data_IF_551201992175
#
_entry.id   IF_551201992175
#
_cell.length_a   1.000
_cell.length_b   1.000
_cell.length_c   1.000
_cell.angle_alpha   90.00
_cell.angle_beta   90.00
_cell.angle_gamma   90.00
#
_symmetry.space_group_name_H-M   'P 1'
#
loop_
_entity.id
_entity.type
_entity.pdbx_description
1 polymer ?
#
# COMPACT_ATOMS: atom_id res chain seq x y z
N UNK A 1 -12.65 -7.64 23.55
CA UNK A 1 -11.83 -6.18 24.02
C UNK A 1 -10.76 -6.35 22.81
N UNK A 2 -10.45 -6.25 21.79
CA UNK A 2 -8.93 -7.07 21.21
C UNK A 2 -8.59 -5.73 20.28
N UNK A 3 -9.55 -4.68 19.44
CA UNK A 3 -9.26 -4.17 18.46
C UNK A 3 -8.74 -2.31 18.91
N UNK A 4 -9.06 -1.84 20.05
CA UNK A 4 -7.83 -0.99 20.41
C UNK A 4 -6.67 -0.69 20.09
N UNK A 5 -5.95 -1.65 21.07
CA UNK A 5 -4.64 -1.73 20.96
C UNK A 5 -4.02 -2.14 19.66
N UNK A 6 -4.30 -2.97 18.69
CA UNK A 6 -3.89 -2.88 17.70
C UNK A 6 -3.81 -1.58 16.87
N UNK A 7 -4.69 -0.56 16.80
CA UNK A 7 -4.99 0.69 16.28
C UNK A 7 -3.82 1.33 16.29
N UNK A 8 -3.45 1.46 17.88
CA UNK A 8 -2.71 1.95 18.40
C UNK A 8 -0.90 1.76 17.94
N UNK A 9 -1.15 0.84 18.09
CA UNK A 9 0.61 0.25 17.37
C UNK A 9 0.29 0.55 16.04
N UNK A 10 -0.40 -0.01 15.00
CA UNK A 10 -0.38 0.29 13.85
C UNK A 10 0.22 2.09 13.66
N UNK A 11 -0.93 2.70 14.32
CA UNK A 11 -0.50 4.62 14.47
C UNK A 11 1.24 4.86 14.68
N UNK A 12 1.16 4.21 15.89
CA UNK A 12 2.62 4.06 16.07
C UNK A 12 3.63 3.92 15.51
N UNK A 13 3.33 2.46 14.86
CA UNK A 13 4.62 2.21 13.54
C UNK A 13 5.09 3.28 12.57
N UNK A 14 3.64 3.30 12.41
CA UNK A 14 3.12 4.86 10.99
C UNK A 14 4.23 6.02 11.17
N UNK A 15 4.07 6.32 12.14
CA UNK A 15 4.62 7.20 12.91
C UNK A 15 6.32 7.30 12.77
N UNK A 16 6.82 6.20 13.47
CA UNK A 16 8.25 5.64 13.38
C UNK A 16 8.94 5.55 12.02
N UNK A 17 7.54 5.17 10.91
CA UNK A 17 8.58 5.02 9.28
C UNK A 17 8.20 6.43 8.86
N UNK A 18 7.29 7.37 9.27
CA UNK A 18 7.60 8.21 8.62
C UNK A 18 8.32 9.10 9.13
N UNK A 19 8.97 9.19 10.32
CA UNK A 19 9.71 9.81 11.08
C UNK A 19 11.33 9.47 10.52
N UNK A 20 11.76 8.29 10.01
CA UNK A 20 12.67 7.79 9.83
C UNK A 20 13.13 7.72 8.57
N UNK A 21 11.97 7.93 7.97
CA UNK A 21 12.09 7.40 5.96
C UNK A 21 11.49 8.65 5.29
N UNK A 22 10.79 9.17 6.08
CA UNK A 22 10.05 10.24 4.88
C UNK A 22 8.22 9.99 4.96
N UNK A 23 7.49 10.94 4.85
CA UNK A 23 6.17 10.34 3.70
C UNK A 23 6.56 10.06 2.94
N UNK A 24 5.53 9.31 2.09
CA UNK A 24 5.19 8.93 0.99
C UNK A 24 5.27 10.37 0.47
N UNK A 25 6.19 10.58 -1.41
CA UNK A 25 5.43 11.58 -2.04
C UNK A 25 3.67 12.10 -2.19
N UNK A 26 3.02 13.06 -2.14
CA UNK A 26 2.25 13.57 -2.57
C UNK A 26 1.56 12.97 -3.58
N UNK A 27 0.72 12.04 -3.80
CA UNK A 27 0.14 11.84 -4.83
C UNK A 27 0.80 10.31 -5.37
N UNK A 28 1.58 10.15 -4.67
CA UNK A 28 2.28 8.71 -4.82
C UNK A 28 0.94 7.27 -5.14
N UNK A 29 0.07 7.25 -4.33
CA UNK A 29 -0.50 6.46 -4.47
C UNK A 29 -1.79 6.81 -5.92
N UNK A 30 -1.84 7.66 -5.88
CA UNK A 30 -2.48 8.03 -7.07
C UNK A 30 -2.35 7.55 -8.62
N UNK A 31 -0.58 8.28 -8.79
CA UNK A 31 0.02 8.12 -9.50
C UNK A 31 0.55 6.41 -10.31
N UNK A 32 0.41 5.53 -8.82
CA UNK A 32 1.07 4.78 -9.00
C UNK A 32 -0.62 3.67 -9.50
N UNK A 33 -1.53 4.01 -8.66
CA UNK A 33 -2.66 3.73 -9.59
C UNK A 33 -3.09 4.02 -11.12
N UNK A 34 -2.65 5.23 -11.64
CA UNK A 34 -2.86 5.44 -12.81
C UNK A 34 -1.75 4.70 -13.63
N UNK A 35 -0.48 4.49 -12.98
CA UNK A 35 0.16 3.28 -13.85
C UNK A 35 -0.52 1.73 -13.93
N UNK A 36 -0.82 1.31 -12.97
CA UNK A 36 -1.63 -0.12 -12.58
C UNK A 36 -3.01 -0.08 -13.91
N UNK A 37 -3.44 0.80 -13.74
CA UNK A 37 -4.70 1.14 -14.66
C UNK A 37 -4.49 0.91 -15.97
N UNK A 38 -3.36 1.09 -16.22
CA UNK A 38 -2.93 0.93 -17.96
C UNK A 38 -3.03 -0.28 -18.10
N UNK A 39 -2.67 -1.45 -17.39
CA UNK A 39 -2.46 -2.85 -17.56
C UNK A 39 -3.21 -3.76 -16.79
N UNK A 40 -3.92 -3.11 -15.84
CA UNK A 40 -4.72 -3.73 -15.32
C UNK A 40 -6.18 -3.43 -14.70
N UNK A 41 -6.75 -3.91 -14.62
CA UNK A 41 -9.09 -3.67 -14.13
C UNK A 41 -8.52 -4.57 -12.86
N UNK A 42 -8.92 -3.71 -11.69
CA UNK A 42 -8.42 -4.18 -10.04
C UNK A 42 -10.04 -3.23 -9.47
N UNK A 43 -10.20 -4.02 -8.21
CA UNK A 43 -11.28 -3.82 -7.02
C UNK A 43 -10.17 -2.70 -6.32
N UNK A 44 -9.64 -2.08 -5.93
CA UNK A 44 -8.76 -1.19 -5.24
C UNK A 44 -7.46 -1.76 -5.13
N UNK A 45 -6.99 -0.86 -4.33
CA UNK A 45 -5.46 -0.47 -4.56
C UNK A 45 -4.95 -0.39 -3.05
N UNK A 46 -4.31 -0.85 -2.31
CA UNK A 46 -3.97 -0.83 -0.88
C UNK A 46 -2.36 -0.55 -1.25
N UNK A 47 -1.85 0.27 -0.13
CA UNK A 47 -0.48 0.64 -0.13
C UNK A 47 0.04 0.67 1.37
N UNK A 48 0.54 0.62 1.92
CA UNK A 48 1.46 0.62 2.83
C UNK A 48 2.56 0.69 3.24
N UNK A 49 3.48 0.72 4.63
CA UNK A 49 5.03 0.84 4.74
C UNK A 49 5.00 -0.06 5.98
N UNK A 50 5.40 -0.83 5.55
CA UNK A 50 6.31 -2.61 6.91
C UNK A 50 7.93 -1.80 7.11
N UNK A 51 8.19 -2.37 8.37
CA UNK A 51 9.41 -2.33 8.54
C UNK A 51 10.08 -4.10 8.28
N UNK A 52 10.93 -4.23 7.05
CA UNK A 52 11.73 -4.96 6.97
C UNK A 52 12.71 -5.64 8.13
N UNK A 53 13.67 -6.49 7.82
CA UNK A 53 14.24 -7.86 8.64
C UNK A 53 15.48 -6.77 8.81
N UNK A 54 16.09 -5.70 7.94
CA UNK A 54 17.26 -5.20 7.66
C UNK A 54 17.16 -3.77 8.38
N UNK A 55 16.12 -3.20 8.80
CA UNK A 55 15.44 -1.86 9.33
C UNK A 55 15.76 -1.55 8.03
N UNK A 56 15.22 -1.81 7.09
CA UNK A 56 14.81 -1.18 5.32
C UNK A 56 13.35 -1.45 5.76
N UNK A 57 12.67 0.19 5.09
CA UNK A 57 11.61 0.54 4.98
C UNK A 57 10.68 -0.57 3.41
N UNK A 58 9.71 -1.32 3.57
CA UNK A 58 8.87 -2.15 2.60
C UNK A 58 8.00 -1.29 2.32
N UNK A 59 7.41 -1.44 1.08
CA UNK A 59 6.50 -0.78 1.01
C UNK A 59 5.54 -1.11 -0.30
N UNK A 60 4.48 -2.11 0.68
CA UNK A 60 3.75 -3.06 0.20
C UNK A 60 2.40 -2.78 -0.71
N UNK A 61 2.46 -3.07 -1.60
CA UNK A 61 1.16 -2.44 -2.43
C UNK A 61 0.53 -3.97 -2.60
N UNK A 62 -0.97 -3.91 -2.59
CA UNK A 62 -1.66 -5.09 -2.71
C UNK A 62 -2.63 -4.30 -3.44
N UNK A 63 -3.55 -5.32 -4.53
CA UNK A 63 -4.14 -5.14 -5.14
C UNK A 63 -5.04 -6.80 -5.17
N UNK A 64 -6.55 -5.57 -5.22
CA UNK A 64 -7.50 -6.66 -5.14
C UNK A 64 -8.37 -6.87 -6.52
N UNK A 65 -8.41 -8.16 -6.72
CA UNK A 65 -9.26 -9.10 -8.14
C UNK A 65 -8.80 -8.39 -9.21
N UNK A 66 -7.10 -8.40 -9.44
CA UNK A 66 -6.45 -7.71 -10.67
C UNK A 66 -6.65 -8.63 -11.74
N UNK A 67 -7.41 -8.61 -12.95
CA UNK A 67 -7.23 -8.87 -14.40
C UNK A 67 -6.62 -7.96 -15.16
N UNK A 68 -5.78 -8.74 -16.93
CA UNK A 68 -5.13 -7.61 -17.57
C UNK A 68 -6.09 -6.88 -18.14
N UNK A 69 -5.99 -5.61 -18.34
CA UNK A 69 -6.68 -4.91 -19.47
C UNK A 69 -6.68 -5.46 -21.22
N UNK A 70 -7.55 -6.23 -21.32
CA UNK A 70 -7.74 -6.24 -22.87
C UNK A 70 -8.12 -8.13 -22.73
N UNK A 71 -8.08 -8.81 -21.90
CA UNK A 71 -8.60 -10.26 -21.34
C UNK A 71 -9.94 -10.37 -22.13
N UNK A 72 -10.39 -10.96 -22.73
CA UNK A 72 -12.17 -10.89 -22.83
C UNK A 72 -12.65 -12.07 -21.98
N UNK A 73 -13.52 -11.52 -21.36
CA UNK A 73 -14.41 -11.84 -20.15
C UNK A 73 -14.81 -12.99 -20.99
N UNK A 74 -14.49 -13.93 -20.95
CA UNK A 74 -15.61 -15.23 -21.16
C UNK A 74 -16.55 -15.09 -19.80
#
# INVERSE_FOLDING_TARGET
MKNQNNALYDRVKSMVITDKFGALPQGFTERLSGLLAEYFVYDGLQVHTELGAENNVLLCVSVKRARPVGTPTT
#
